data_IF_474167414209
#
_entry.id   IF_474167414209
#
_cell.length_a   1.000
_cell.length_b   1.000
_cell.length_c   1.000
_cell.angle_alpha   90.00
_cell.angle_beta   90.00
_cell.angle_gamma   90.00
#
_symmetry.space_group_name_H-M   'P 1'
#
loop_
_entity.id
_entity.type
_entity.pdbx_description
1 polymer ?
#
# COMPACT_ATOMS: atom_id res chain seq x y z
N UNK A 1 -6.83 -1.94 28.07
CA UNK A 1 -6.95 -2.16 26.59
C UNK A 1 -8.15 -1.50 25.58
N UNK A 2 -8.31 -1.50 24.86
CA UNK A 2 -9.05 -0.41 23.76
C UNK A 2 -10.56 -1.04 23.87
N UNK A 3 -11.87 -0.58 23.26
CA UNK A 3 -12.89 -1.33 22.86
C UNK A 3 -12.47 -2.27 21.25
N UNK A 4 -13.09 -3.38 21.15
CA UNK A 4 -12.46 -4.13 19.95
C UNK A 4 -12.91 -3.49 19.10
N UNK A 5 -12.68 -3.59 17.92
CA UNK A 5 -12.81 -3.26 16.59
C UNK A 5 -14.12 -3.90 16.06
N UNK A 6 -15.57 -3.78 15.86
CA UNK A 6 -16.36 -4.65 15.54
C UNK A 6 -16.37 -4.55 14.03
N UNK A 7 -16.19 -5.93 13.45
CA UNK A 7 -16.03 -6.46 12.01
C UNK A 7 -17.29 -7.43 11.57
N UNK A 8 -17.97 -6.90 9.92
CA UNK A 8 -18.52 -8.20 9.17
C UNK A 8 -17.75 -8.94 8.48
N UNK A 9 -17.85 -9.70 7.96
CA UNK A 9 -16.79 -11.20 7.65
C UNK A 9 -18.16 -10.94 6.21
N UNK A 10 -17.44 -10.85 5.01
CA UNK A 10 -17.73 -11.11 3.92
C UNK A 10 -17.45 -12.00 2.84
N UNK A 11 -17.76 -13.16 3.03
CA UNK A 11 -17.09 -14.55 2.28
C UNK A 11 -17.45 -15.34 3.10
N UNK A 12 -17.33 -16.80 2.50
CA UNK A 12 -17.44 -17.92 2.87
C UNK A 12 -16.17 -19.25 2.75
N UNK A 13 -15.85 -18.85 1.79
CA UNK A 13 -14.96 -19.30 1.18
C UNK A 13 -13.20 -19.63 1.25
N UNK A 14 -12.59 -20.07 0.23
CA UNK A 14 -11.17 -20.74 0.87
C UNK A 14 -10.38 -19.66 1.88
N UNK A 15 -10.51 -18.27 1.71
CA UNK A 15 -9.77 -17.15 2.72
C UNK A 15 -10.90 -17.00 3.96
N UNK A 16 -12.23 -17.38 3.83
CA UNK A 16 -12.69 -17.72 5.56
C UNK A 16 -12.08 -18.59 5.94
N UNK A 17 -12.32 -19.92 5.43
CA UNK A 17 -11.52 -20.93 5.82
C UNK A 17 -10.19 -21.12 6.66
N UNK A 18 -9.59 -20.23 5.80
CA UNK A 18 -7.69 -20.04 6.52
C UNK A 18 -7.80 -19.29 7.12
N UNK A 19 -8.56 -18.12 7.82
CA UNK A 19 -8.44 -17.31 8.96
C UNK A 19 -8.96 -17.29 9.77
N UNK A 20 -10.08 -18.07 10.08
CA UNK A 20 -10.84 -18.22 10.93
C UNK A 20 -10.41 -18.44 12.37
N UNK A 21 -9.63 -19.26 12.29
CA UNK A 21 -8.57 -19.11 13.49
C UNK A 21 -7.64 -18.20 13.76
N UNK A 22 -7.50 -17.52 13.01
CA UNK A 22 -6.54 -16.04 13.13
C UNK A 22 -7.23 -15.09 13.74
N UNK A 23 -8.57 -14.80 13.06
CA UNK A 23 -9.66 -14.31 13.92
C UNK A 23 -10.39 -14.55 15.04
N UNK A 24 -10.61 -15.90 15.56
CA UNK A 24 -10.87 -16.49 16.99
C UNK A 24 -9.65 -15.74 17.92
N UNK A 25 -8.29 -16.31 17.23
CA UNK A 25 -7.30 -15.78 18.40
C UNK A 25 -7.10 -14.18 18.76
N UNK A 26 -7.51 -13.15 17.42
CA UNK A 26 -7.80 -11.56 17.32
C UNK A 26 -9.16 -11.61 18.27
N UNK A 27 -9.85 -12.35 18.49
CA UNK A 27 -10.53 -11.83 19.40
C UNK A 27 -10.66 -12.39 20.38
N UNK A 28 -10.15 -13.46 20.80
CA UNK A 28 -9.43 -13.69 22.13
C UNK A 28 -8.57 -12.70 23.11
N UNK A 29 -7.65 -11.68 21.94
CA UNK A 29 -6.83 -11.22 22.38
C UNK A 29 -7.40 -9.11 22.60
N UNK A 30 -9.07 -9.53 22.62
CA UNK A 30 -10.02 -8.16 22.34
C UNK A 30 -9.16 -6.87 21.80
N UNK A 31 -8.70 -7.81 20.30
CA UNK A 31 -8.46 -6.52 19.31
C UNK A 31 -9.98 -6.33 18.32
N UNK A 32 -11.01 -7.27 18.13
CA UNK A 32 -11.78 -7.58 17.38
C UNK A 32 -12.93 -7.68 18.00
N UNK A 33 -13.99 -7.77 17.37
CA UNK A 33 -14.96 -8.46 17.61
C UNK A 33 -15.81 -8.53 15.92
N UNK A 34 -16.37 -10.00 15.68
CA UNK A 34 -16.92 -10.74 14.54
C UNK A 34 -18.37 -10.35 15.17
N UNK A 35 -19.39 -9.37 14.53
CA UNK A 35 -20.43 -9.67 14.84
C UNK A 35 -21.68 -10.09 13.62
N UNK A 36 -21.02 -10.04 13.07
CA UNK A 36 -21.49 -10.92 11.88
C UNK A 36 -20.98 -11.48 10.41
N UNK A 37 -21.29 -12.65 9.79
CA UNK A 37 -21.03 -12.85 8.79
C UNK A 37 -22.24 -13.11 7.81
N UNK A 38 -21.55 -12.72 6.23
CA UNK A 38 -22.24 -12.47 5.19
C UNK A 38 -21.80 -13.12 4.10
N UNK A 39 -22.78 -13.45 2.78
CA UNK A 39 -21.87 -13.99 1.41
C UNK A 39 -23.31 -13.62 0.72
N UNK A 40 -22.63 -13.53 -0.68
CA UNK A 40 -24.03 -13.23 -1.69
C UNK A 40 -24.89 -14.59 -2.15
N UNK A 41 -24.62 -15.86 -1.28
CA UNK A 41 -25.32 -17.68 -1.10
C UNK A 41 -24.87 -17.55 0.80
N UNK A 42 -25.90 -17.31 1.46
CA UNK A 42 -25.60 -17.87 2.76
C UNK A 42 -26.69 -19.21 3.10
N UNK A 43 -25.87 -20.05 3.51
CA UNK A 43 -26.76 -21.32 3.75
C UNK A 43 -27.96 -21.16 4.88
N UNK A 44 -28.62 -22.27 4.92
CA UNK A 44 -29.93 -22.14 5.64
C UNK A 44 -29.23 -22.25 7.24
N UNK A 45 -28.26 -21.70 8.11
CA UNK A 45 -28.23 -21.68 9.34
C UNK A 45 -28.27 -20.51 10.12
N UNK A 46 -28.42 -20.38 11.35
CA UNK A 46 -28.32 -19.05 11.69
C UNK A 46 -27.31 -18.58 12.23
N UNK A 47 -26.02 -19.37 11.97
CA UNK A 47 -24.73 -19.03 12.68
C UNK A 47 -23.43 -19.79 11.84
N UNK A 48 -22.28 -19.38 11.85
CA UNK A 48 -21.10 -20.30 11.58
C UNK A 48 -19.86 -19.92 12.63
N UNK A 49 -19.45 -20.91 13.02
CA UNK A 49 -18.27 -20.48 13.69
C UNK A 49 -18.44 -19.95 14.84
N UNK A 50 -19.70 -19.91 15.80
CA UNK A 50 -20.04 -19.31 16.80
C UNK A 50 -20.31 -17.73 16.03
N UNK A 51 -20.10 -17.53 15.34
CA UNK A 51 -20.73 -16.02 14.85
C UNK A 51 -21.84 -16.10 13.86
N UNK A 52 -22.91 -15.00 14.12
CA UNK A 52 -24.31 -14.83 13.58
C UNK A 52 -23.84 -14.83 12.07
N UNK A 53 -25.17 -15.60 11.11
CA UNK A 53 -25.00 -15.27 9.93
C UNK A 53 -26.06 -14.59 9.72
N UNK A 54 -25.65 -13.68 8.51
CA UNK A 54 -26.51 -12.67 7.87
C UNK A 54 -27.24 -12.18 6.43
N UNK A 55 -27.89 -11.87 6.31
CA UNK A 55 -28.41 -11.66 5.00
C UNK A 55 -27.43 -10.54 4.51
N UNK A 56 -27.07 -10.08 2.96
CA UNK A 56 -26.05 -8.47 3.09
C UNK A 56 -27.21 -7.20 3.06
N UNK A 57 -28.38 -7.57 3.24
CA UNK A 57 -29.60 -6.66 3.17
C UNK A 57 -29.43 -6.05 5.27
N UNK A 58 -29.18 -7.19 5.94
CA UNK A 58 -29.13 -6.75 7.07
C UNK A 58 -28.13 -6.48 7.81
N UNK A 59 -26.87 -5.59 6.59
CA UNK A 59 -25.56 -4.98 7.56
C UNK A 59 -25.80 -3.87 7.82
N UNK A 60 -26.59 -2.91 7.13
CA UNK A 60 -26.90 -1.98 7.57
C UNK A 60 -27.37 -1.37 9.14
N UNK A 61 -28.04 -2.49 9.45
CA UNK A 61 -28.79 -2.83 10.75
C UNK A 61 -27.95 -3.65 11.78
N UNK A 62 -26.66 -4.03 11.50
CA UNK A 62 -25.66 -4.47 11.71
C UNK A 62 -24.78 -3.67 12.90
N UNK A 63 -24.12 -3.79 13.82
CA UNK A 63 -23.05 -2.27 14.38
C UNK A 63 -21.84 -2.75 14.10
N UNK A 64 -20.88 -2.24 12.97
CA UNK A 64 -19.44 -2.32 12.44
C UNK A 64 -18.56 -1.19 12.32
N UNK A 65 -17.58 -1.33 12.43
CA UNK A 65 -16.26 -0.29 11.96
C UNK A 65 -15.91 -0.77 10.67
N UNK A 66 -15.93 -1.93 10.48
CA UNK A 66 -14.93 -2.35 8.71
C UNK A 66 -15.62 -3.34 8.50
N UNK A 67 -15.65 -3.45 7.28
CA UNK A 67 -16.15 -4.83 6.15
C UNK A 67 -15.16 -5.36 6.24
N UNK A 68 -14.38 -7.01 6.62
CA UNK A 68 -13.44 -7.69 6.23
C UNK A 68 -13.99 -8.62 5.02
N UNK A 69 -13.85 -8.41 3.34
CA UNK A 69 -13.81 -8.91 2.58
C UNK A 69 -13.08 -10.53 2.08
N UNK A 70 -13.64 -11.47 2.78
CA UNK A 70 -13.12 -12.82 2.51
C UNK A 70 -13.07 -13.96 1.34
N UNK A 71 -12.57 -12.75 0.41
CA UNK A 71 -12.08 -13.45 -0.80
C UNK A 71 -11.55 -12.31 -2.19
N UNK A 72 -10.42 -12.93 -2.32
CA UNK A 72 -9.61 -12.07 -2.92
C UNK A 72 -9.43 -11.82 -4.39
N UNK A 73 -10.25 -13.15 -4.85
CA UNK A 73 -10.67 -13.09 -6.48
C UNK A 73 -11.56 -12.65 -7.07
N UNK A 74 -12.99 -12.59 -5.98
CA UNK A 74 -14.09 -11.57 -6.31
C UNK A 74 -13.72 -10.05 -5.17
N UNK A 75 -13.20 -9.63 -5.09
CA UNK A 75 -13.11 -8.77 -4.15
C UNK A 75 -13.63 -7.52 -4.64
N UNK A 76 -13.55 -7.24 -5.90
CA UNK A 76 -13.29 -5.89 -6.26
C UNK A 76 -14.92 -6.13 -6.71
N UNK A 77 -15.72 -7.07 -7.20
CA UNK A 77 -17.00 -7.28 -7.13
C UNK A 77 -17.76 -6.80 -6.27
N UNK A 78 -17.43 -7.65 -4.84
CA UNK A 78 -17.78 -7.48 -3.44
C UNK A 78 -17.35 -5.97 -3.40
N UNK A 79 -16.53 -5.68 -2.98
CA UNK A 79 -16.43 -4.16 -2.81
C UNK A 79 -17.63 -2.98 -3.34
N UNK A 80 -17.60 -3.32 -4.53
CA UNK A 80 -18.86 -2.73 -5.34
C UNK A 80 -19.66 -3.09 -4.89
N UNK A 81 -20.14 -4.19 -4.25
CA UNK A 81 -21.91 -4.64 -4.06
C UNK A 81 -21.93 -3.76 -2.94
N UNK A 82 -21.20 -3.94 -1.83
CA UNK A 82 -20.68 -3.05 -0.91
C UNK A 82 -20.80 -1.67 -0.75
N UNK A 83 -20.70 -0.88 -1.68
CA UNK A 83 -20.63 0.23 -2.09
C UNK A 83 -21.70 0.82 -2.30
N UNK A 84 -22.46 -0.06 -3.24
CA UNK A 84 -23.97 -0.11 -4.07
C UNK A 84 -24.93 -0.06 -2.66
N UNK A 85 -24.45 -0.86 -1.76
CA UNK A 85 -25.23 -0.62 0.14
C UNK A 85 -24.89 0.70 0.69
N UNK A 86 -23.78 1.79 -0.13
CA UNK A 86 -23.69 2.71 0.85
C UNK A 86 -22.77 3.19 1.91
N UNK A 87 -21.68 1.80 1.99
CA UNK A 87 -20.84 1.96 3.23
C UNK A 87 -19.41 2.06 1.91
N UNK A 88 -19.01 3.66 2.80
CA UNK A 88 -17.73 4.21 1.76
C UNK A 88 -16.66 2.92 2.24
N UNK A 89 -15.79 3.04 1.38
CA UNK A 89 -14.60 2.51 0.28
C UNK A 89 -12.94 2.32 1.83
N UNK A 90 -13.34 3.42 2.44
CA UNK A 90 -12.22 3.04 3.40
C UNK A 90 -12.76 2.34 4.78
N UNK A 91 -13.92 1.67 4.93
CA UNK A 91 -14.71 1.02 5.65
C UNK A 91 -14.75 -0.75 5.41
N UNK A 92 -13.96 -0.41 4.03
CA UNK A 92 -14.28 -1.73 3.40
C UNK A 92 -12.32 -2.49 3.18
N UNK A 93 -12.11 -3.39 3.66
CA UNK A 93 -10.80 -4.18 4.39
C UNK A 93 -10.70 -5.07 3.15
N UNK A 94 -9.88 -5.80 2.55
CA UNK A 94 -9.05 -6.70 2.07
C UNK A 94 -8.63 -8.30 3.30
N UNK A 95 -8.92 -9.20 3.14
CA UNK A 95 -8.78 -10.22 4.23
C UNK A 95 -6.79 -10.27 4.43
N UNK A 96 -6.54 -10.07 2.79
CA UNK A 96 -5.49 -10.14 2.96
C UNK A 96 -3.98 -9.51 3.80
N UNK A 97 -4.41 -8.11 4.35
CA UNK A 97 -3.99 -7.23 5.65
C UNK A 97 -3.85 -8.40 7.19
N UNK A 98 -4.42 -10.00 7.54
CA UNK A 98 -4.00 -10.24 7.88
C UNK A 98 -2.51 -11.22 8.18
N UNK A 99 -2.76 -11.24 6.60
CA UNK A 99 -1.15 -12.45 6.54
C UNK A 99 0.05 -11.25 6.81
N UNK A 100 -0.16 -9.74 7.04
CA UNK A 100 0.72 -8.96 7.20
C UNK A 100 1.93 -9.56 8.47
N UNK A 101 2.96 -9.76 8.32
CA UNK A 101 3.96 -10.11 9.81
C UNK A 101 3.87 -9.15 11.47
N UNK A 102 3.43 -8.86 11.83
CA UNK A 102 3.35 -8.54 13.44
C UNK A 102 2.23 -7.41 13.07
N UNK A 103 1.11 -7.99 12.31
CA UNK A 103 -0.10 -7.17 12.40
C UNK A 103 -0.93 -7.28 13.70
N UNK A 104 -1.71 -5.82 13.92
CA UNK A 104 -2.26 -5.25 15.14
C UNK A 104 -3.03 -4.67 14.62
N UNK A 105 -4.47 -4.56 15.04
CA UNK A 105 -5.35 -4.23 14.49
C UNK A 105 -5.29 -2.44 14.52
N UNK A 106 -4.71 -1.98 16.01
CA UNK A 106 -4.93 -0.71 15.85
C UNK A 106 -3.46 0.03 15.61
N UNK A 107 -2.51 -0.71 15.11
CA UNK A 107 -1.15 0.10 14.21
C UNK A 107 -2.07 0.17 13.11
N UNK A 108 -2.28 -0.96 12.53
CA UNK A 108 -2.84 -1.02 11.21
C UNK A 108 -3.70 0.00 11.24
N UNK A 109 -5.10 0.13 12.06
CA UNK A 109 -6.00 1.14 11.31
C UNK A 109 -5.57 2.79 11.77
N UNK A 110 -4.59 2.97 12.61
CA UNK A 110 -3.85 4.03 13.06
C UNK A 110 -2.94 4.62 11.53
N UNK A 111 -2.32 3.97 10.82
CA UNK A 111 -2.02 3.75 9.78
C UNK A 111 -3.32 4.05 9.04
N UNK A 112 -3.85 3.64 8.78
CA UNK A 112 -4.94 3.91 7.17
C UNK A 112 -6.08 4.97 7.53
N UNK A 113 -5.87 5.31 8.93
CA UNK A 113 -6.48 6.65 9.29
C UNK A 113 -5.56 7.90 8.83
N UNK A 114 -4.63 7.82 9.19
CA UNK A 114 -3.56 8.82 9.11
C UNK A 114 -3.60 9.29 7.74
N UNK A 115 -4.18 8.82 6.73
CA UNK A 115 -4.26 8.87 5.37
C UNK A 115 -3.35 9.77 4.72
N UNK A 116 -2.12 8.56 4.84
CA UNK A 116 -0.39 8.52 4.72
C UNK A 116 -0.69 9.15 3.26
N UNK A 117 0.36 9.69 2.46
CA UNK A 117 1.04 9.80 1.06
C UNK A 117 2.08 9.40 0.54
N UNK A 118 2.46 8.26 -0.01
CA UNK A 118 3.60 7.68 -0.31
C UNK A 118 4.37 8.21 -1.74
N UNK A 119 5.44 8.99 -0.98
CA UNK A 119 6.20 9.37 -2.69
C UNK A 119 7.37 8.87 -2.92
N UNK A 120 7.30 7.62 -3.97
CA UNK A 120 8.18 6.45 -4.49
C UNK A 120 8.83 7.00 -5.74
N UNK A 121 10.25 6.97 -6.18
CA UNK A 121 10.47 6.83 -7.39
C UNK A 121 10.36 5.56 -8.35
N UNK A 122 9.93 4.98 -7.62
CA UNK A 122 9.26 3.21 -8.60
C UNK A 122 7.53 2.81 -7.91
N UNK A 123 7.20 1.80 -8.22
CA UNK A 123 6.34 0.86 -8.01
C UNK A 123 6.18 0.58 -6.34
N UNK A 124 7.21 0.93 -5.87
CA UNK A 124 7.20 0.31 -4.20
C UNK A 124 5.99 0.96 -4.10
N UNK A 125 5.99 2.29 -3.78
CA UNK A 125 4.63 2.92 -2.93
C UNK A 125 3.08 2.52 -3.47
N UNK A 126 3.03 1.80 -4.70
CA UNK A 126 1.88 1.08 -5.14
C UNK A 126 1.34 0.24 -4.50
N UNK A 127 2.92 -1.08 -4.62
CA UNK A 127 2.93 -2.14 -4.10
C UNK A 127 1.97 -2.24 -2.84
N UNK A 128 3.00 -0.87 -1.78
CA UNK A 128 2.76 -1.60 -0.46
C UNK A 128 1.20 -0.82 -0.18
N UNK A 129 0.51 -0.24 -0.94
CA UNK A 129 -0.51 0.50 -0.81
C UNK A 129 -1.58 -0.90 -0.74
N UNK A 130 -1.19 -1.75 -2.19
CA UNK A 130 -1.57 -3.30 -2.89
C UNK A 130 -1.60 -4.21 -1.12
N UNK A 131 -0.66 -4.33 -0.65
CA UNK A 131 -0.19 -4.96 0.42
C UNK A 131 -1.17 -4.94 1.44
N UNK A 132 -1.33 -3.35 1.81
CA UNK A 132 -1.85 -3.33 3.27
C UNK A 132 -3.22 -2.53 2.97
N UNK A 133 -4.04 -3.21 1.48
CA UNK A 133 -5.11 -3.34 1.31
C UNK A 133 -5.61 -1.25 1.62
N UNK A 134 -4.96 -0.05 1.31
CA UNK A 134 -5.16 1.08 1.72
C UNK A 134 -5.30 1.75 -0.16
N UNK A 135 -5.51 3.03 0.44
CA UNK A 135 -5.77 3.54 -0.95
C UNK A 135 -4.76 4.52 -1.44
N UNK A 136 -3.59 4.50 -2.80
CA UNK A 136 -2.72 5.04 -2.57
C UNK A 136 -3.13 6.67 -3.29
N UNK A 137 -2.76 7.62 -2.05
CA UNK A 137 -3.08 9.13 -2.03
C UNK A 137 -1.68 9.80 -3.08
N UNK A 138 -1.43 9.41 -3.84
CA UNK A 138 -0.01 9.77 -4.24
C UNK A 138 0.03 10.19 -5.58
N UNK A 139 -0.18 10.77 -6.75
CA UNK A 139 -0.03 10.83 -8.01
C UNK A 139 1.73 9.95 -8.49
N UNK A 140 2.58 9.60 -7.21
CA UNK A 140 3.40 8.90 -7.68
C UNK A 140 2.99 7.11 -7.76
N UNK A 141 2.27 6.59 -7.98
CA UNK A 141 1.71 5.57 -8.26
C UNK A 141 1.91 4.76 -9.45
N UNK A 142 2.30 3.28 -9.67
CA UNK A 142 2.63 3.14 -11.18
C UNK A 142 3.57 3.71 -11.90
N UNK A 143 4.11 4.70 -11.26
CA UNK A 143 5.21 5.27 -12.65
C UNK A 143 6.71 5.10 -11.70
N UNK A 144 8.13 5.45 -12.88
CA UNK A 144 9.52 5.42 -12.22
C UNK A 144 9.81 6.89 -13.03
N UNK A 145 11.08 7.16 -11.38
CA UNK A 145 11.34 8.77 -12.28
C UNK A 145 13.26 8.54 -11.14
N UNK A 146 13.95 9.16 -11.64
CA UNK A 146 15.04 8.77 -10.91
C UNK A 146 15.03 9.77 -9.00
N UNK A 147 15.93 8.49 -8.06
CA UNK A 147 16.00 9.17 -7.40
C UNK A 147 16.13 10.53 -6.89
N UNK A 148 17.12 11.02 -7.86
CA UNK A 148 17.29 12.19 -7.78
C UNK A 148 16.43 13.49 -8.53
N UNK A 149 15.88 13.03 -9.40
CA UNK A 149 14.58 13.53 -10.19
C UNK A 149 13.18 13.95 -8.97
N UNK A 150 13.58 12.91 -8.17
CA UNK A 150 12.28 12.79 -6.64
C UNK A 150 12.64 13.67 -5.92
N UNK A 151 14.03 13.87 -5.21
CA UNK A 151 14.61 14.75 -4.53
C UNK A 151 14.54 16.13 -4.96
N UNK A 152 14.76 16.52 -6.19
CA UNK A 152 14.44 18.09 -7.07
C UNK A 152 13.28 18.42 -6.84
N UNK A 153 12.35 17.47 -6.29
CA UNK A 153 11.05 17.85 -6.59
C UNK A 153 10.29 18.00 -4.98
N UNK A 154 10.93 17.85 -4.04
CA UNK A 154 10.83 17.83 -2.74
C UNK A 154 10.22 19.07 -2.16
N UNK A 155 11.43 20.45 -2.67
CA UNK A 155 11.43 21.24 -1.44
C UNK A 155 10.57 22.28 -1.84
N UNK A 156 9.53 22.19 -2.90
CA UNK A 156 8.27 22.59 -3.15
C UNK A 156 7.41 21.92 -3.75
N UNK A 157 7.07 20.35 -3.28
CA UNK A 157 6.60 19.96 -3.72
C UNK A 157 5.50 19.52 -4.02
N UNK A 158 4.39 20.80 -3.23
CA UNK A 158 2.77 21.18 -4.02
C UNK A 158 2.98 22.14 -5.00
N UNK A 159 3.91 22.70 -5.05
CA UNK A 159 4.08 23.85 -6.32
C UNK A 159 4.56 22.79 -7.46
N UNK A 160 5.59 22.14 -7.25
CA UNK A 160 6.22 21.51 -8.45
C UNK A 160 5.16 20.55 -9.17
N UNK A 161 4.24 19.71 -8.32
CA UNK A 161 3.17 18.97 -9.05
C UNK A 161 2.20 19.49 -9.19
N UNK A 162 1.87 20.27 -8.73
CA UNK A 162 0.49 20.95 -9.76
C UNK A 162 1.31 21.69 -11.28
N UNK A 163 2.04 21.78 -11.67
CA UNK A 163 2.47 21.81 -12.94
C UNK A 163 1.97 20.81 -13.80
N UNK A 164 1.49 21.31 -14.81
CA UNK A 164 1.22 19.88 -16.09
C UNK A 164 2.58 19.04 -16.55
N UNK A 165 2.97 18.01 -16.36
CA UNK A 165 3.76 17.54 -16.98
C UNK A 165 3.67 17.39 -18.61
N UNK A 166 5.21 17.99 -19.08
CA UNK A 166 5.33 17.68 -20.16
C UNK A 166 5.32 16.63 -21.59
N UNK A 167 4.69 16.06 -22.32
CA UNK A 167 5.28 15.33 -22.98
C UNK A 167 6.54 15.16 -23.50
N UNK A 168 7.40 14.12 -23.39
CA UNK A 168 8.90 14.14 -24.33
C UNK A 168 8.94 13.17 -24.90
N UNK A 169 8.48 11.99 -24.80
CA UNK A 169 8.60 11.00 -25.91
C UNK A 169 8.50 9.97 -25.52
N UNK A 170 7.78 8.94 -26.37
CA UNK A 170 7.27 7.32 -26.06
C UNK A 170 8.89 6.43 -25.76
N UNK A 171 9.05 6.03 -24.76
CA UNK A 171 10.20 4.94 -24.18
C UNK A 171 9.70 3.57 -24.52
N UNK A 172 10.39 2.42 -24.67
CA UNK A 172 9.54 0.72 -24.51
C UNK A 172 10.29 0.30 -23.54
N UNK A 173 9.31 -0.45 -23.11
CA UNK A 173 10.26 -1.64 -21.29
C UNK A 173 11.08 -2.49 -22.27
N UNK A 174 12.26 -3.15 -21.36
CA UNK A 174 13.35 -3.76 -21.90
C UNK A 174 12.66 -4.92 -22.25
N UNK A 175 11.68 -5.67 -21.44
CA UNK A 175 11.32 -7.06 -20.37
C UNK A 175 10.35 -7.51 -21.75
N UNK A 176 8.96 -6.57 -21.18
CA UNK A 176 7.90 -6.60 -22.16
C UNK A 176 7.51 -5.76 -23.38
N UNK A 177 8.37 -5.05 -23.90
CA UNK A 177 8.37 -4.56 -25.22
C UNK A 177 7.21 -3.31 -25.01
N UNK A 178 6.59 -2.58 -24.09
CA UNK A 178 5.37 -1.99 -23.98
C UNK A 178 5.81 -0.89 -23.84
N UNK A 179 5.39 0.16 -24.72
CA UNK A 179 5.49 1.41 -25.23
C UNK A 179 4.75 2.17 -24.30
N UNK A 180 5.45 3.14 -23.39
CA UNK A 180 4.76 4.23 -22.21
C UNK A 180 5.31 5.50 -22.17
N UNK A 181 4.94 6.49 -21.82
CA UNK A 181 4.87 8.00 -22.31
C UNK A 181 6.10 8.65 -21.29
N UNK A 182 6.90 9.46 -21.75
CA UNK A 182 7.97 9.69 -20.43
C UNK A 182 7.52 11.71 -20.88
N UNK A 183 7.49 12.15 -19.67
CA UNK A 183 7.06 13.13 -19.73
C UNK A 183 7.64 13.99 -18.58
N UNK A 184 7.65 15.38 -18.61
CA UNK A 184 8.93 15.93 -17.87
C UNK A 184 7.97 16.83 -16.80
N UNK A 185 8.19 17.06 -15.55
CA UNK A 185 8.05 17.74 -14.47
C UNK A 185 9.27 18.39 -14.07
N UNK A 186 9.01 20.31 -14.16
CA UNK A 186 10.07 21.09 -13.96
C UNK A 186 11.54 20.11 -14.42
N UNK A 187 12.42 19.99 -13.74
CA UNK A 187 13.70 18.69 -14.29
C UNK A 187 13.69 17.66 -13.95
N UNK A 188 12.18 16.95 -13.59
CA UNK A 188 12.24 16.08 -13.56
C UNK A 188 11.64 15.18 -14.52
N UNK A 189 12.17 14.04 -15.42
CA UNK A 189 11.56 12.95 -16.09
C UNK A 189 11.08 12.09 -15.55
N UNK A 190 9.44 11.87 -15.45
CA UNK A 190 8.87 11.02 -15.24
C UNK A 190 8.21 10.27 -16.54
N UNK A 191 8.36 8.74 -16.11
CA UNK A 191 8.02 7.11 -16.43
C UNK A 191 6.81 7.04 -16.75
N UNK A 192 5.76 6.96 -17.30
CA UNK A 192 4.54 6.32 -16.89
C UNK A 192 4.39 4.84 -17.58
N UNK A 193 5.46 3.90 -16.60
CA UNK A 193 5.89 2.80 -17.27
C UNK A 193 4.47 1.59 -17.42
N UNK A 194 2.92 2.27 -17.13
CA UNK A 194 1.81 1.58 -16.79
C UNK A 194 0.92 2.18 -17.77
N UNK A 195 1.08 3.12 -18.49
CA UNK A 195 0.22 3.65 -19.09
C UNK A 195 0.53 4.12 -20.87
N UNK A 196 -0.66 3.23 -21.78
CA UNK A 196 -0.12 3.63 -22.82
C UNK A 196 -0.37 4.48 -23.98
N UNK A 197 -0.98 5.76 -23.54
CA UNK A 197 -1.26 7.06 -23.81
C UNK A 197 -0.93 8.18 -22.47
N UNK A 198 -0.40 9.42 -23.46
CA UNK A 198 -0.38 10.73 -23.11
C UNK A 198 -1.70 11.11 -21.93
N UNK A 199 -2.30 11.19 -23.00
CA UNK A 199 -3.92 10.68 -21.88
C UNK A 199 -4.23 10.65 -20.98
N UNK A 200 -4.45 9.22 -20.99
CA UNK A 200 -4.64 8.22 -19.82
C UNK A 200 -3.60 8.71 -18.65
N UNK A 201 -2.46 8.81 -19.02
CA UNK A 201 -1.24 9.19 -18.12
C UNK A 201 -1.43 10.38 -17.29
N UNK A 202 -2.02 11.47 -17.71
CA UNK A 202 -1.91 12.84 -17.18
C UNK A 202 -3.85 13.11 -16.77
N UNK A 203 -4.22 11.76 -16.80
CA UNK A 203 -5.86 12.12 -16.35
C UNK A 203 -5.72 11.40 -14.99
N UNK A 204 -4.76 10.36 -14.94
CA UNK A 204 -4.12 9.37 -13.66
C UNK A 204 -3.77 9.82 -13.17
N UNK A 205 -2.10 11.23 -13.52
CA UNK A 205 -1.75 11.91 -12.55
C UNK A 205 -3.05 13.22 -11.83
N UNK A 206 -3.55 14.00 -12.37
CA UNK A 206 -4.48 14.81 -12.13
C UNK A 206 -5.41 13.96 -11.50
N UNK A 207 -6.36 13.13 -11.44
CA UNK A 207 -7.04 12.84 -10.27
C UNK A 207 -6.30 12.32 -9.51
N UNK A 208 -4.60 11.70 -9.19
CA UNK A 208 -4.02 11.13 -8.10
C UNK A 208 -3.78 12.69 -7.36
N UNK A 209 -3.41 13.10 -7.73
CA UNK A 209 -2.80 14.62 -7.41
C UNK A 209 -3.90 15.35 -6.36
N UNK A 210 -4.77 15.48 -6.58
CA UNK A 210 -6.07 15.86 -5.76
C UNK A 210 -6.02 15.24 -4.30
N UNK A 211 -5.47 14.20 -4.48
CA UNK A 211 -5.20 13.06 -2.80
C UNK A 211 -4.36 13.04 -2.33
N UNK A 212 -3.28 13.82 -2.69
CA UNK A 212 -1.94 14.07 -1.55
C UNK A 212 -2.66 14.51 0.19
N UNK A 213 -2.09 14.19 0.78
CA UNK A 213 -2.19 14.51 2.00
C UNK A 213 -0.58 15.40 2.28
N UNK A 214 -0.56 16.55 1.93
CA UNK A 214 0.39 17.06 2.32
C UNK A 214 1.29 17.24 3.71
N UNK A 215 0.24 16.74 4.96
CA UNK A 215 0.81 16.95 6.21
C UNK A 215 1.18 15.46 6.57
N UNK A 216 0.85 14.55 5.75
CA UNK A 216 1.33 12.78 6.45
C UNK A 216 2.10 12.63 5.35
N UNK A 217 3.06 13.12 4.87
CA UNK A 217 4.23 12.34 3.36
C UNK A 217 5.32 11.34 4.04
N UNK A 218 5.04 10.58 3.50
CA UNK A 218 6.00 9.45 3.41
C UNK A 218 7.12 9.09 2.00
N UNK A 219 8.36 9.71 2.10
CA UNK A 219 9.06 9.58 1.32
C UNK A 219 9.91 8.37 1.17
N UNK A 220 9.57 7.68 0.19
CA UNK A 220 10.84 6.45 -0.50
C UNK A 220 11.69 6.35 -1.61
N UNK A 221 12.79 6.25 -1.66
CA UNK A 221 14.04 6.42 -2.85
C UNK A 221 14.46 4.80 -2.39
N UNK A 222 14.59 4.27 -3.99
CA UNK A 222 16.37 3.48 -3.97
C UNK A 222 17.03 4.03 -5.13
N UNK A 223 18.56 3.89 -4.54
CA UNK A 223 18.92 4.16 -5.32
C UNK A 223 20.79 3.39 -5.02
N UNK A 224 21.60 3.16 -6.11
CA UNK A 224 23.13 2.78 -6.21
C UNK A 224 24.26 4.13 -6.14
N UNK A 225 23.65 5.13 -6.05
CA UNK A 225 24.27 6.36 -5.96
C UNK A 225 24.30 7.00 -4.85
N UNK A 226 25.96 7.39 -4.21
CA UNK A 226 26.13 7.44 -2.41
C UNK A 226 25.90 8.96 -2.99
N UNK A 227 26.09 9.61 -3.54
CA UNK A 227 25.68 11.21 -3.43
C UNK A 227 24.29 11.60 -3.63
N UNK A 228 23.53 10.86 -4.21
CA UNK A 228 21.91 10.47 -3.83
C UNK A 228 21.17 9.87 -2.16
N UNK A 229 22.17 9.37 -1.68
CA UNK A 229 22.05 8.90 -0.32
C UNK A 229 21.92 10.34 0.81
N UNK A 230 23.28 10.95 0.73
CA UNK A 230 23.59 11.67 1.02
C UNK A 230 22.76 13.24 0.78
N UNK A 231 22.34 13.29 -0.07
CA UNK A 231 21.08 14.34 -0.17
C UNK A 231 19.83 13.81 -0.01
N UNK A 232 19.47 12.56 0.22
CA UNK A 232 17.98 11.96 0.78
C UNK A 232 18.25 12.26 2.31
N UNK A 233 19.69 11.87 3.20
CA UNK A 233 19.77 12.02 4.09
C UNK A 233 19.62 13.51 5.22
N UNK A 234 20.18 14.63 4.11
CA UNK A 234 19.90 16.09 4.68
C UNK A 234 18.46 16.37 4.99
N UNK A 235 17.64 15.77 3.99
CA UNK A 235 16.04 16.11 4.21
C UNK A 235 15.85 16.26 5.21
N UNK A 236 14.81 17.03 5.96
CA UNK A 236 14.64 17.35 7.34
C UNK A 236 13.70 16.55 7.54
N UNK A 237 12.93 15.78 6.39
CA UNK A 237 11.32 14.90 6.98
C UNK A 237 11.78 13.73 7.48
N UNK A 238 10.95 13.60 8.95
CA UNK A 238 11.75 11.89 9.68
C UNK A 238 10.59 10.79 8.55
N UNK A 239 9.83 11.16 8.10
CA UNK A 239 8.88 9.68 7.39
C UNK A 239 9.85 9.52 6.22
N UNK A 240 10.55 9.04 6.42
CA UNK A 240 11.27 8.58 5.01
C UNK A 240 12.49 7.26 5.13
N UNK A 241 12.51 6.67 3.69
CA UNK A 241 13.15 5.48 3.48
C UNK A 241 13.97 5.53 2.49
N UNK A 242 15.46 5.38 2.23
CA UNK A 242 16.14 4.86 1.30
C UNK A 242 16.23 3.62 1.36
N UNK A 243 16.32 2.65 0.32
CA UNK A 243 16.20 1.13 -0.09
C UNK A 243 17.84 1.57 -0.91
N UNK A 244 18.98 0.94 -0.19
CA UNK A 244 20.55 0.29 -0.92
C UNK A 244 20.74 -0.86 -0.85
N UNK A 245 21.34 -1.38 -1.91
CA UNK A 245 21.92 -3.03 -2.24
C UNK A 245 22.93 -3.20 -0.65
N UNK A 246 22.64 -4.01 -0.34
CA UNK A 246 23.70 -4.90 0.80
C UNK A 246 25.21 -4.44 1.01
N UNK A 247 25.73 -4.04 1.05
CA UNK A 247 27.06 -3.82 1.79
C UNK A 247 27.04 -2.37 0.73
N UNK A 248 26.36 -1.26 0.55
CA UNK A 248 26.42 -0.06 0.90
C UNK A 248 27.33 0.86 1.49
N UNK A 249 27.13 0.82 2.96
CA UNK A 249 27.93 1.12 4.02
C UNK A 249 27.50 2.40 4.74
N UNK A 250 26.59 2.42 4.07
CA UNK A 250 26.35 3.82 5.42
C UNK A 250 25.24 3.59 6.00
N UNK A 251 25.50 3.84 7.53
CA UNK A 251 25.19 4.00 8.59
C UNK A 251 23.72 5.31 8.66
N UNK A 252 23.10 5.37 8.36
CA UNK A 252 21.68 6.12 8.43
C UNK A 252 20.78 5.51 8.98
N UNK A 253 19.83 6.17 9.99
CA UNK A 253 18.40 6.01 10.69
C UNK A 253 17.42 5.20 9.49
N UNK A 254 17.44 6.25 8.18
CA UNK A 254 16.71 5.94 7.08
C UNK A 254 17.29 5.01 5.69
N UNK A 255 18.34 4.93 5.81
CA UNK A 255 19.20 3.96 5.17
C UNK A 255 19.01 2.26 5.24
N UNK A 256 18.46 1.63 4.46
CA UNK A 256 18.53 0.31 4.11
C UNK A 256 18.69 -0.64 3.57
N UNK A 257 19.52 -1.25 3.76
CA UNK A 257 20.54 -2.33 2.68
C UNK A 257 19.55 -3.35 3.11
N UNK A 258 19.27 -3.78 1.11
CA UNK A 258 18.48 -5.20 0.94
C UNK A 258 19.41 -6.04 0.08
N UNK A 259 19.17 -6.84 1.00
CA UNK A 259 19.96 -8.25 0.13
C UNK A 259 19.20 -8.76 -1.29
N UNK A 260 19.62 -9.19 -2.17
CA UNK A 260 19.34 -9.52 -3.59
C UNK A 260 19.05 -11.27 -3.05
N UNK A 261 18.40 -12.18 -3.69
CA UNK A 261 17.80 -12.90 -3.22
C UNK A 261 18.41 -13.91 -5.39
N UNK A 262 18.39 -15.02 -5.20
CA UNK A 262 18.42 -15.65 -6.29
C UNK A 262 18.25 -15.39 -7.38
N UNK A 263 17.92 -15.42 -8.50
CA UNK A 263 17.21 -14.91 -9.39
C UNK A 263 16.64 -13.57 -9.85
N UNK A 264 17.15 -13.01 -9.06
CA UNK A 264 16.78 -11.15 -9.06
C UNK A 264 18.09 -10.90 -9.70
N UNK A 265 18.00 -9.96 -11.35
CA UNK A 265 18.85 -9.36 -11.91
C UNK A 265 18.97 -7.77 -11.68
N UNK A 266 18.08 -6.96 -10.81
CA UNK A 266 18.10 -5.69 -11.56
C UNK A 266 17.88 -5.60 -10.03
N UNK A 267 18.34 -4.12 -8.82
CA UNK A 267 18.42 -3.99 -7.91
C UNK A 267 16.72 -3.94 -7.08
N UNK A 268 15.94 -2.80 -8.51
CA UNK A 268 14.53 -2.47 -8.10
C UNK A 268 13.66 -3.78 -7.70
N UNK A 269 13.91 -5.18 -8.46
CA UNK A 269 13.15 -6.04 -8.00
C UNK A 269 12.92 -6.55 -6.40
N UNK A 270 14.34 -6.39 -5.88
CA UNK A 270 14.51 -6.32 -4.37
C UNK A 270 13.71 -5.13 -3.54
N UNK A 271 13.11 -4.17 -4.32
CA UNK A 271 12.81 -2.94 -3.75
C UNK A 271 11.71 -3.23 -3.91
N UNK A 272 10.67 -3.77 -5.02
CA UNK A 272 9.37 -3.88 -5.14
C UNK A 272 8.63 -5.30 -4.64
N UNK A 273 9.42 -6.41 -4.32
CA UNK A 273 9.34 -7.28 -3.15
C UNK A 273 9.49 -7.22 -1.79
N UNK A 274 9.95 -6.10 -1.57
CA UNK A 274 10.36 -6.02 -0.20
C UNK A 274 8.81 -5.45 0.60
N UNK A 275 8.18 -4.58 -0.54
CA UNK A 275 7.17 -3.77 -0.42
C UNK A 275 5.66 -5.08 -0.10
N UNK A 276 5.98 -6.01 -0.68
CA UNK A 276 5.07 -7.11 -0.72
C UNK A 276 5.03 -7.83 0.77
N UNK A 277 4.52 -8.67 0.50
CA UNK A 277 4.29 -10.18 1.57
C UNK A 277 5.07 -11.46 1.12
N UNK A 278 5.79 -10.81 0.08
CA UNK A 278 6.83 -11.74 -0.49
C UNK A 278 8.37 -12.01 -0.17
N UNK A 279 8.71 -12.84 -0.76
CA UNK A 279 10.33 -13.35 -0.61
C UNK A 279 11.06 -12.42 0.02
N UNK A 280 10.99 -11.36 -0.31
CA UNK A 280 12.49 -10.40 0.42
C UNK A 280 11.39 -9.13 1.66
N UNK A 281 10.16 -9.89 1.71
CA UNK A 281 9.21 -8.90 2.91
C UNK A 281 10.26 -9.07 4.05
N UNK A 282 11.31 -10.03 4.66
CA UNK A 282 12.01 -10.43 5.90
C UNK A 282 12.38 -9.23 6.52
N UNK A 283 13.06 -8.37 6.05
CA UNK A 283 13.59 -7.32 6.83
C UNK A 283 13.29 -6.39 7.79
N UNK A 284 12.02 -5.57 7.44
CA UNK A 284 10.82 -4.37 8.06
C UNK A 284 10.00 -5.37 8.31
N UNK A 285 9.27 -4.18 9.60
CA UNK A 285 7.78 -4.13 9.93
C UNK A 285 7.61 -3.00 9.21
N UNK A 286 6.61 -3.48 8.05
CA UNK A 286 6.04 -2.39 7.00
C UNK A 286 4.98 -1.48 7.37
N UNK A 287 4.34 -1.58 8.51
CA UNK A 287 3.47 -1.13 9.39
C UNK A 287 4.20 0.24 10.23
N UNK A 288 5.65 -0.55 10.95
CA UNK A 288 6.00 0.19 11.63
C UNK A 288 7.16 1.57 10.75
N UNK A 289 7.33 1.31 9.44
CA UNK A 289 8.19 2.24 8.70
C UNK A 289 7.42 3.05 8.34
N UNK A 290 6.30 2.78 7.88
CA UNK A 290 5.42 3.93 7.41
C UNK A 290 4.43 5.27 8.81
N UNK A 291 4.66 4.45 9.57
CA UNK A 291 4.57 5.33 10.94
C UNK A 291 5.80 6.10 11.21
N UNK A 292 7.08 5.72 10.76
CA UNK A 292 8.57 6.43 10.49
C UNK A 292 9.20 5.93 12.08
N UNK A 293 8.27 4.40 12.64
CA UNK A 293 8.87 3.98 13.55
C UNK A 293 9.94 2.68 12.85
N UNK A 294 11.14 2.25 13.37
CA UNK A 294 12.46 1.31 12.93
C UNK A 294 11.96 0.25 13.43
N UNK A 295 11.33 -1.11 12.99
CA UNK A 295 11.56 -2.07 13.38
C UNK A 295 12.28 -3.20 12.31
N UNK A 296 12.82 -3.43 12.85
CA UNK A 296 13.34 -5.06 12.21
C UNK A 296 13.24 -5.95 12.48
N UNK A 297 12.58 -6.99 11.87
CA UNK A 297 12.15 -8.73 11.81
C UNK A 297 13.08 -9.41 12.18
N UNK A 298 14.34 -8.99 11.41
CA UNK A 298 15.57 -9.60 11.89
C UNK A 298 16.48 -9.05 13.09
N UNK A 299 17.18 -10.04 13.66
CA UNK A 299 18.28 -9.70 14.83
C UNK A 299 19.71 -8.99 14.19
#
# INVERSE_FOLDING_TARGET
MGKPYKLILWGLGKEYNSHVMCLKHQESLNEIRINAVTANEIPHYSRIDGWQLIEKEKIKRTAFDYILVMNEVYQDEIVTDIMKLGIERKRILPCRILDIPYFTWSRYIRLLESEISILSNNCWGGIVCRTLGMECRSPFKNLALSAKDLLELLPNLQENVMEKPEFVEFRKEVHSGIRYPVMRLKNAYIHFNHDTSVEEALEKWNRRLKKINYNNLFVEIYTEDRDVVEHFISLETKKKACFVPRGFGIKDPNVYELEMLPGQKEFWEVVNSNASNGANSYLLDIISLLAGEKKYRVD
#
